data_IF_586925403083
#
_entry.id   IF_586925403083
#
_cell.length_a   1.000
_cell.length_b   1.000
_cell.length_c   1.000
_cell.angle_alpha   90.00
_cell.angle_beta   90.00
_cell.angle_gamma   90.00
#
_symmetry.space_group_name_H-M   'P 1'
#
loop_
_entity.id
_entity.type
_entity.pdbx_description
1 polymer ?
#
# COMPACT_ATOMS: atom_id res chain seq x y z
N UNK A 1 -33.98 12.22 25.53
CA UNK A 1 -33.69 10.62 25.19
C UNK A 1 -34.45 10.13 24.63
N UNK A 2 -35.52 9.98 24.69
CA UNK A 2 -36.72 9.27 24.20
C UNK A 2 -36.86 9.08 22.67
N UNK A 3 -36.72 10.78 22.03
CA UNK A 3 -36.78 10.93 20.70
C UNK A 3 -35.47 10.31 19.58
N UNK A 4 -34.39 10.65 20.25
CA UNK A 4 -33.34 9.93 19.95
C UNK A 4 -32.77 8.35 19.71
N UNK A 5 -33.70 7.86 20.42
CA UNK A 5 -33.93 6.27 20.50
C UNK A 5 -34.97 6.09 19.14
N UNK A 6 -35.88 6.43 19.03
CA UNK A 6 -37.05 6.14 18.11
C UNK A 6 -36.14 6.40 16.87
N UNK A 7 -35.52 7.25 16.47
CA UNK A 7 -34.74 8.07 15.06
C UNK A 7 -33.75 6.59 14.90
N UNK A 8 -33.23 6.70 15.85
CA UNK A 8 -32.85 4.82 15.92
C UNK A 8 -32.66 3.81 15.41
N UNK A 9 -34.16 3.38 15.98
CA UNK A 9 -34.40 2.23 15.80
C UNK A 9 -35.36 2.33 14.02
N UNK A 10 -35.64 2.97 13.77
CA UNK A 10 -36.02 3.74 12.52
C UNK A 10 -35.29 3.81 11.37
N UNK A 11 -34.10 3.54 11.71
CA UNK A 11 -32.75 4.10 10.79
C UNK A 11 -32.25 2.37 10.78
N UNK A 12 -32.41 1.78 11.81
CA UNK A 12 -31.89 0.34 12.03
C UNK A 12 -32.93 -0.41 10.86
N UNK A 13 -34.11 0.07 11.12
CA UNK A 13 -35.11 -0.58 10.42
C UNK A 13 -35.00 -0.38 9.13
N UNK A 14 -34.55 0.97 8.91
CA UNK A 14 -34.70 1.19 6.98
C UNK A 14 -33.03 0.35 6.58
N UNK A 15 -32.06 0.55 7.24
CA UNK A 15 -30.58 -0.09 6.47
C UNK A 15 -31.03 -1.49 6.50
N UNK A 16 -31.96 -2.10 7.10
CA UNK A 16 -32.63 -3.73 7.25
C UNK A 16 -33.23 -4.28 6.02
N UNK A 17 -33.93 -2.74 5.90
CA UNK A 17 -34.51 -3.38 4.55
C UNK A 17 -34.05 -3.19 2.88
N UNK A 18 -32.85 -2.62 2.87
CA UNK A 18 -31.83 -1.95 2.18
C UNK A 18 -30.59 -3.03 2.31
N UNK A 19 -30.46 -4.02 2.73
CA UNK A 19 -29.94 -5.55 2.66
C UNK A 19 -30.84 -6.15 2.31
N UNK A 20 -29.75 -6.77 0.97
CA UNK A 20 -29.83 -8.27 0.81
C UNK A 20 -30.48 -9.23 1.83
N UNK A 21 -31.28 -10.00 1.81
CA UNK A 21 -31.91 -10.93 2.40
C UNK A 21 -30.68 -12.55 2.07
N UNK A 22 -30.42 -12.48 1.27
CA UNK A 22 -29.03 -13.53 1.11
C UNK A 22 -28.04 -13.20 1.27
N UNK A 23 -27.22 -12.29 0.96
CA UNK A 23 -25.87 -11.86 0.47
C UNK A 23 -25.52 -11.13 2.16
N UNK A 24 -26.24 -10.73 2.54
CA UNK A 24 -26.52 -9.74 3.76
C UNK A 24 -25.39 -8.60 3.87
N UNK A 25 -25.25 -8.10 2.25
CA UNK A 25 -24.56 -6.75 2.06
C UNK A 25 -25.52 -6.01 1.24
N UNK A 26 -25.89 -4.41 1.13
CA UNK A 26 -26.33 -3.24 1.31
C UNK A 26 -26.92 -3.45 -0.43
N UNK A 27 -27.50 -3.53 -0.38
CA UNK A 27 -28.32 -3.40 -1.67
C UNK A 27 -27.97 -2.86 -2.86
N UNK A 28 -27.25 -2.63 -3.61
CA UNK A 28 -27.08 -1.19 -5.01
C UNK A 28 -28.01 -1.70 -6.13
N UNK A 29 -28.87 -0.57 -6.98
CA UNK A 29 -29.64 -1.24 -8.23
C UNK A 29 -29.14 -1.73 -8.73
N UNK A 30 -28.99 -2.75 -9.62
CA UNK A 30 -30.86 -3.62 -9.62
C UNK A 30 -31.12 -3.89 -8.66
N UNK A 31 -32.09 -3.92 -7.77
CA UNK A 31 -32.88 -4.27 -6.41
C UNK A 31 -33.77 -5.34 -7.31
N UNK A 32 -33.94 -6.72 -7.30
CA UNK A 32 -35.07 -7.80 -7.62
C UNK A 32 -35.91 -7.77 -6.45
N UNK A 33 -37.31 -8.49 -6.68
CA UNK A 33 -38.28 -8.83 -5.52
C UNK A 33 -38.95 -9.92 -6.21
N UNK A 34 -38.94 -11.01 -4.85
CA UNK A 34 -39.81 -12.13 -5.59
C UNK A 34 -41.35 -11.68 -5.33
N UNK A 35 -42.21 -12.52 -6.21
CA UNK A 35 -43.81 -12.37 -5.88
C UNK A 35 -44.33 -11.64 -4.80
N UNK A 36 -43.85 -12.13 -3.05
CA UNK A 36 -43.64 -11.80 -1.85
C UNK A 36 -43.45 -10.76 -1.53
N UNK A 37 -42.63 -9.87 -2.02
CA UNK A 37 -41.75 -8.94 -2.08
C UNK A 37 -40.33 -9.18 -1.54
N UNK A 38 -39.98 -10.07 -0.93
CA UNK A 38 -38.49 -10.33 -0.78
C UNK A 38 -37.20 -9.81 -1.53
N UNK A 39 -36.43 -8.64 -1.23
CA UNK A 39 -35.55 -8.17 -1.92
C UNK A 39 -34.01 -9.04 -2.03
N UNK A 40 -33.72 -8.88 -2.86
CA UNK A 40 -32.03 -9.59 -3.51
C UNK A 40 -31.41 -8.71 -4.43
N UNK A 41 -30.53 -7.85 -4.24
CA UNK A 41 -29.62 -7.35 -5.02
C UNK A 41 -29.04 -8.47 -6.30
N UNK A 42 -28.54 -7.58 -7.68
CA UNK A 42 -28.53 -8.51 -8.78
C UNK A 42 -27.52 -9.42 -8.92
N UNK A 43 -26.39 -9.14 -8.00
CA UNK A 43 -25.77 -10.28 -8.27
C UNK A 43 -26.06 -11.16 -7.35
N UNK A 44 -27.05 -11.70 -6.22
CA UNK A 44 -27.48 -12.81 -6.15
C UNK A 44 -29.07 -12.85 -6.74
N UNK A 45 -29.97 -12.08 -7.17
CA UNK A 45 -30.58 -12.40 -8.37
C UNK A 45 -29.98 -13.37 -9.70
N UNK A 46 -28.89 -12.94 -9.87
CA UNK A 46 -28.21 -13.61 -11.07
C UNK A 46 -27.91 -15.06 -11.29
N UNK A 47 -27.33 -15.36 -9.38
CA UNK A 47 -27.34 -17.04 -9.05
C UNK A 47 -28.47 -17.77 -8.30
N UNK A 48 -29.74 -17.32 -8.58
CA UNK A 48 -30.71 -17.66 -7.97
C UNK A 48 -32.42 -17.91 -8.90
N UNK A 49 -32.88 -18.82 -9.06
CA UNK A 49 -33.45 -19.18 -9.99
C UNK A 49 -34.95 -18.81 -9.17
N UNK A 50 -34.92 -18.74 -7.93
CA UNK A 50 -35.67 -18.63 -7.10
C UNK A 50 -35.28 -17.88 -5.51
N UNK A 51 -36.37 -17.40 -4.77
CA UNK A 51 -36.19 -16.39 -3.43
C UNK A 51 -36.00 -17.77 -2.75
N UNK A 52 -34.53 -17.38 -1.72
CA UNK A 52 -33.81 -18.70 -0.90
C UNK A 52 -34.64 -18.22 0.21
N UNK A 53 -36.05 -17.28 0.63
CA UNK A 53 -36.58 -16.89 1.78
C UNK A 53 -37.80 -18.06 1.12
N UNK A 54 -38.59 -17.97 0.79
CA UNK A 54 -40.40 -18.36 0.36
C UNK A 54 -40.21 -19.36 -0.95
N UNK A 55 -39.01 -19.55 -1.37
CA UNK A 55 -39.09 -20.28 -2.55
C UNK A 55 -39.73 -19.97 -3.78
N UNK A 56 -40.16 -18.98 -3.77
CA UNK A 56 -41.03 -18.54 -4.90
C UNK A 56 -40.29 -17.79 -6.11
N UNK A 57 -40.77 -17.54 -7.28
CA UNK A 57 -40.23 -16.76 -8.49
C UNK A 57 -39.95 -15.58 -7.81
N UNK A 58 -38.86 -14.35 -9.22
CA UNK A 58 -38.85 -13.55 -8.96
C UNK A 58 -39.58 -12.59 -9.94
N UNK A 59 -40.04 -11.28 -9.25
CA UNK A 59 -41.17 -10.70 -10.15
C UNK A 59 -40.27 -10.17 -11.26
N UNK A 60 -40.86 -9.56 -12.62
CA UNK A 60 -40.02 -8.58 -13.19
C UNK A 60 -40.12 -7.44 -13.22
N UNK A 61 -40.91 -6.95 -12.47
CA UNK A 61 -41.21 -5.34 -11.50
C UNK A 61 -40.14 -4.96 -10.81
N UNK A 62 -39.59 -4.23 -11.13
CA UNK A 62 -38.34 -3.77 -10.10
C UNK A 62 -38.75 -2.50 -9.27
N UNK A 63 -38.58 -2.04 -8.12
CA UNK A 63 -38.92 -1.32 -7.32
C UNK A 63 -38.00 -0.17 -6.77
N UNK A 64 -38.63 0.81 -7.90
CA UNK A 64 -37.94 1.98 -8.50
C UNK A 64 -37.80 2.76 -6.47
N UNK A 65 -38.48 2.61 -6.12
CA UNK A 65 -38.84 3.65 -4.72
C UNK A 65 -37.88 2.94 -4.04
N UNK A 66 -37.30 1.47 -3.68
CA UNK A 66 -36.66 0.70 -2.70
C UNK A 66 -35.12 1.35 -3.60
N UNK A 67 -35.10 1.45 -4.64
CA UNK A 67 -33.74 1.77 -5.69
C UNK A 67 -33.53 3.06 -5.54
N UNK A 68 -34.55 3.82 -5.27
CA UNK A 68 -34.44 5.51 -5.06
C UNK A 68 -33.68 5.90 -3.37
N UNK A 69 -34.25 5.29 -2.54
CA UNK A 69 -33.74 5.14 -1.46
C UNK A 69 -32.25 4.46 -1.04
N UNK A 70 -31.92 3.35 -1.97
CA UNK A 70 -30.83 2.82 -1.63
C UNK A 70 -29.09 3.82 -2.21
N UNK A 71 -30.04 4.36 -3.25
CA UNK A 71 -28.73 5.47 -3.55
C UNK A 71 -28.43 6.83 -2.56
N UNK A 72 -29.75 7.42 -1.50
CA UNK A 72 -29.52 8.64 -1.24
C UNK A 72 -29.06 7.93 0.35
N UNK A 73 -29.75 7.09 1.49
CA UNK A 73 -29.47 6.71 2.40
C UNK A 73 -28.09 6.63 2.72
N UNK A 74 -27.74 6.88 4.10
CA UNK A 74 -26.22 6.92 4.27
C UNK A 74 -26.31 5.63 5.69
N UNK A 75 -25.30 4.63 4.46
CA UNK A 75 -24.90 3.53 5.30
C UNK A 75 -23.93 3.40 6.04
N UNK A 76 -23.96 2.38 7.21
CA UNK A 76 -22.87 2.40 8.19
C UNK A 76 -21.71 1.30 7.64
N UNK A 77 -20.22 2.02 7.61
CA UNK A 77 -19.23 1.43 7.11
C UNK A 77 -19.38 -0.40 8.05
N UNK A 78 -19.25 -1.50 6.92
CA UNK A 78 -18.98 -2.36 7.40
C UNK A 78 -18.04 -3.23 8.56
N UNK A 79 -17.02 -2.44 8.53
CA UNK A 79 -15.89 -2.27 9.30
C UNK A 79 -16.48 -1.95 10.67
N UNK A 80 -16.56 -3.06 11.60
CA UNK A 80 -16.67 -2.93 12.61
C UNK A 80 -16.04 -2.30 13.66
N UNK A 81 -17.01 -1.03 14.17
CA UNK A 81 -16.13 0.17 14.75
C UNK A 81 -15.66 1.38 14.14
N UNK A 82 -15.66 1.35 13.17
CA UNK A 82 -15.65 2.30 12.12
C UNK A 82 -17.19 3.57 12.12
N UNK A 83 -17.27 4.38 12.42
CA UNK A 83 -17.80 5.32 12.74
C UNK A 83 -18.06 6.41 11.65
N UNK A 84 -18.08 6.16 9.94
CA UNK A 84 -18.07 5.99 9.02
C UNK A 84 -19.63 6.23 8.41
N UNK A 85 -20.68 7.19 8.20
CA UNK A 85 -21.88 6.73 7.55
C UNK A 85 -21.57 7.35 6.08
N UNK A 86 -22.24 6.84 4.68
CA UNK A 86 -22.04 7.53 3.71
C UNK A 86 -22.69 6.51 2.40
N UNK A 87 -22.85 7.05 1.48
CA UNK A 87 -23.73 6.44 0.06
C UNK A 87 -22.87 5.51 -0.22
N UNK A 88 -23.52 4.77 -1.06
CA UNK A 88 -22.88 2.94 -1.42
C UNK A 88 -21.51 3.76 -2.25
N UNK A 89 -21.52 4.16 -3.21
CA UNK A 89 -20.33 4.57 -4.40
C UNK A 89 -19.53 5.54 -3.02
N UNK A 90 -19.56 6.36 -1.82
CA UNK A 90 -18.77 6.66 -1.15
C UNK A 90 -18.09 5.45 -0.13
N UNK A 91 -18.93 4.74 0.57
CA UNK A 91 -18.05 3.71 0.93
C UNK A 91 -17.34 2.28 0.15
N UNK A 92 -17.11 2.33 -0.98
CA UNK A 92 -16.98 1.49 -1.24
C UNK A 92 -15.39 2.22 -1.84
N UNK A 93 -15.22 3.32 -2.27
CA UNK A 93 -14.27 4.28 -2.02
C UNK A 93 -13.52 4.20 -0.58
N UNK A 94 -14.28 4.31 0.62
CA UNK A 94 -14.04 4.36 1.90
C UNK A 94 -13.38 3.08 2.28
N UNK A 95 -13.97 1.97 1.76
CA UNK A 95 -13.29 0.32 2.24
C UNK A 95 -11.95 0.24 2.00
N UNK A 96 -11.55 0.52 1.28
CA UNK A 96 -9.52 -0.10 0.99
C UNK A 96 -8.91 0.30 1.77
N UNK A 97 -9.63 2.19 2.36
CA UNK A 97 -8.58 3.02 3.06
C UNK A 97 -9.60 2.99 4.62
N UNK A 98 -10.12 1.69 4.94
CA UNK A 98 -10.29 2.14 6.27
C UNK A 98 -9.77 1.53 7.23
N UNK A 99 -9.46 3.06 8.21
CA UNK A 99 -8.40 2.24 9.88
C UNK A 99 -9.51 0.93 10.50
N UNK A 100 -10.38 0.78 10.87
CA UNK A 100 -11.05 -0.54 10.67
C UNK A 100 -11.27 -1.86 9.83
N UNK A 101 -10.74 -1.76 8.81
CA UNK A 101 -10.79 -3.30 7.85
C UNK A 101 -9.70 -3.72 9.07
N UNK A 102 -9.75 -5.13 8.86
CA UNK A 102 -9.19 -6.60 9.31
C UNK A 102 -8.22 -6.96 7.92
N UNK A 103 -6.78 -6.78 8.25
CA UNK A 103 -5.83 -6.97 7.24
C UNK A 103 -4.12 -8.10 8.29
N UNK A 104 -4.00 -8.79 7.51
CA UNK A 104 -2.98 -9.01 7.81
C UNK A 104 -1.66 -8.46 8.08
N UNK A 105 -0.43 -8.86 8.67
CA UNK A 105 0.79 -8.34 8.36
C UNK A 105 1.26 -8.30 7.47
N UNK A 106 1.60 -7.06 6.20
CA UNK A 106 2.25 -7.26 5.19
C UNK A 106 3.93 -7.77 5.25
N UNK A 107 4.75 -7.51 6.54
CA UNK A 107 5.56 -7.98 6.70
C UNK A 107 5.82 -9.32 6.15
N UNK A 108 4.59 -10.11 6.82
CA UNK A 108 4.71 -11.77 6.46
C UNK A 108 4.66 -12.04 5.30
N UNK A 109 4.49 -11.38 4.43
CA UNK A 109 4.38 -11.69 2.94
C UNK A 109 5.97 -11.59 2.46
N UNK A 110 6.78 -10.97 3.13
CA UNK A 110 8.39 -10.78 2.69
C UNK A 110 9.13 -11.66 3.78
N UNK A 111 8.56 -11.79 4.76
CA UNK A 111 9.65 -12.49 6.01
C UNK A 111 8.73 -14.06 6.49
N UNK A 112 7.54 -14.10 6.14
CA UNK A 112 7.13 -15.31 6.27
C UNK A 112 6.92 -15.98 7.84
N UNK A 113 7.05 -14.85 8.38
CA UNK A 113 6.69 -15.41 10.25
C UNK A 113 5.59 -14.67 11.18
N UNK A 114 5.33 -13.53 10.49
CA UNK A 114 4.52 -12.85 11.50
C UNK A 114 2.90 -13.44 11.02
N UNK A 115 2.25 -13.79 11.87
CA UNK A 115 0.62 -14.22 11.97
C UNK A 115 -0.34 -13.11 12.33
N UNK A 116 0.39 -12.23 12.63
CA UNK A 116 -0.40 -10.65 13.10
C UNK A 116 -2.06 -10.65 12.36
N UNK A 117 -2.96 -10.63 12.79
CA UNK A 117 -4.02 -10.35 12.33
C UNK A 117 -4.79 -9.04 12.86
N UNK A 118 -5.45 -7.63 12.40
CA UNK A 118 -5.79 -6.50 13.37
C UNK A 118 -6.14 -5.23 12.19
N UNK A 119 -6.50 -4.55 13.36
CA UNK A 119 -7.18 -3.26 12.15
C UNK A 119 -5.89 -2.18 11.73
N UNK A 120 -6.34 -2.23 10.15
CA UNK A 120 -5.33 -1.72 9.61
C UNK A 120 -4.83 -0.07 9.96
N UNK A 121 -5.70 0.45 11.42
CA UNK A 121 -4.68 2.02 11.78
C UNK A 121 -3.89 1.17 12.97
N UNK A 122 -3.89 0.04 13.47
CA UNK A 122 -2.87 -0.44 14.40
C UNK A 122 -1.76 -1.57 13.77
N UNK A 123 -1.73 -1.72 12.52
CA UNK A 123 -0.95 -2.21 11.82
C UNK A 123 1.00 -1.48 11.89
N UNK A 124 0.65 -0.20 12.05
CA UNK A 124 1.90 0.67 12.60
C UNK A 124 2.67 0.39 13.99
N UNK A 125 1.84 0.16 14.93
CA UNK A 125 2.07 0.07 16.06
C UNK A 125 2.72 -1.32 15.98
N UNK A 126 1.91 -2.39 15.53
CA UNK A 126 2.24 -3.88 15.54
C UNK A 126 3.57 -4.03 15.18
N UNK A 127 4.07 -3.12 13.74
CA UNK A 127 4.95 -2.87 13.28
C UNK A 127 6.56 -2.48 14.01
N UNK A 128 5.87 -1.31 14.91
CA UNK A 128 7.32 -0.96 15.67
C UNK A 128 7.52 -1.92 16.85
N UNK A 129 6.43 -2.78 17.69
CA UNK A 129 6.57 -3.88 18.41
C UNK A 129 7.16 -4.88 17.69
N UNK A 130 6.94 -5.75 16.85
CA UNK A 130 7.23 -7.18 16.29
C UNK A 130 8.38 -7.03 15.35
N UNK A 131 8.86 -5.88 14.31
CA UNK A 131 9.38 -5.51 13.22
C UNK A 131 10.10 -4.35 13.41
N UNK A 132 10.75 -4.04 14.44
CA UNK A 132 11.29 -3.06 14.98
C UNK A 132 12.61 -2.68 14.46
N UNK A 133 13.00 -3.58 13.61
CA UNK A 133 14.48 -4.06 12.99
C UNK A 133 14.21 -2.81 11.58
N UNK A 134 12.73 -3.83 10.74
CA UNK A 134 12.60 -3.08 9.76
C UNK A 134 11.41 -1.68 9.63
N UNK A 135 11.42 -0.75 10.71
CA UNK A 135 10.49 0.36 11.10
C UNK A 135 11.16 1.19 12.03
N UNK A 136 10.57 2.57 11.28
CA UNK A 136 11.74 4.01 12.01
C UNK A 136 10.38 4.98 11.91
N UNK A 137 10.66 5.92 13.12
CA UNK A 137 9.93 7.15 13.06
C UNK A 137 10.93 8.00 12.09
N UNK A 138 12.33 7.68 12.21
CA UNK A 138 13.31 8.95 11.49
C UNK A 138 13.14 8.86 9.77
N UNK A 139 13.45 10.15 8.78
CA UNK A 139 13.55 9.79 7.54
C UNK A 139 14.55 9.49 7.38
N UNK A 140 15.08 8.32 7.44
CA UNK A 140 16.36 7.42 7.34
C UNK A 140 16.29 6.38 7.68
N UNK A 141 16.77 5.29 7.12
CA UNK A 141 17.32 3.64 7.49
C UNK A 141 18.34 3.46 7.38
N UNK A 142 19.86 3.16 8.24
CA UNK A 142 20.74 2.79 7.95
C UNK A 142 20.73 0.85 7.99
N UNK A 143 20.83 0.52 6.76
CA UNK A 143 21.57 -1.45 6.99
C UNK A 143 22.40 -2.07 6.73
N UNK A 144 23.11 -2.77 7.69
CA UNK A 144 23.88 -3.55 7.08
C UNK A 144 23.04 -4.90 6.83
N UNK A 145 23.08 -5.61 5.70
CA UNK A 145 22.93 -6.70 5.02
C UNK A 145 23.71 -7.80 4.63
N UNK A 146 24.16 -8.64 5.41
CA UNK A 146 25.08 -9.65 4.58
C UNK A 146 24.79 -10.47 3.39
N UNK A 147 25.54 -10.29 2.28
CA UNK A 147 24.88 -10.40 1.17
C UNK A 147 26.14 -12.13 1.36
N UNK A 148 24.96 -12.66 0.76
CA UNK A 148 25.11 -14.47 0.05
C UNK A 148 25.69 -14.37 -1.54
N UNK A 149 26.85 -14.33 -1.69
CA UNK A 149 27.31 -14.59 -3.02
C UNK A 149 26.91 -16.06 -3.89
N UNK A 150 26.64 -16.65 -3.22
CA UNK A 150 25.89 -17.97 -3.28
C UNK A 150 24.27 -18.37 -3.97
N UNK A 151 23.96 -16.67 -3.60
CA UNK A 151 22.01 -16.78 -3.15
C UNK A 151 21.62 -17.07 -4.55
N UNK A 152 20.79 -17.98 -4.74
CA UNK A 152 20.17 -17.67 -6.15
C UNK A 152 18.76 -17.38 -6.41
N UNK A 153 18.14 -17.35 -5.10
CA UNK A 153 16.85 -16.79 -5.28
C UNK A 153 16.93 -14.84 -5.24
N UNK A 154 15.94 -14.60 -5.66
CA UNK A 154 15.92 -13.09 -5.70
C UNK A 154 15.62 -12.82 -4.26
N UNK A 155 16.05 -11.70 -3.68
CA UNK A 155 15.58 -11.56 -2.24
C UNK A 155 14.77 -10.12 -2.40
N UNK A 156 13.41 -9.90 -1.69
CA UNK A 156 13.49 -8.54 -1.08
C UNK A 156 12.83 -8.42 0.45
N UNK A 157 14.06 -7.17 0.40
CA UNK A 157 13.92 -6.83 1.98
C UNK A 157 12.86 -5.11 1.55
N UNK A 158 11.79 -4.90 2.89
CA UNK A 158 11.13 -4.15 3.13
C UNK A 158 11.19 -3.26 4.34
N UNK A 159 11.12 -1.92 4.39
CA UNK A 159 11.46 -1.26 5.45
C UNK A 159 10.35 -0.10 5.59
N UNK A 160 9.62 0.26 6.71
CA UNK A 160 8.70 1.47 6.96
C UNK A 160 9.80 2.37 7.19
N UNK A 161 9.72 3.84 6.80
CA UNK A 161 9.41 5.15 7.55
C UNK A 161 8.53 5.57 7.64
N UNK A 162 8.22 6.31 9.07
CA UNK A 162 7.01 6.67 9.46
C UNK A 162 7.72 8.54 9.79
N UNK A 163 7.24 8.96 8.64
CA UNK A 163 8.23 10.50 8.58
C UNK A 163 7.18 11.52 7.78
N UNK A 164 7.12 13.05 8.18
CA UNK A 164 6.63 13.98 7.09
C UNK A 164 5.17 13.79 7.43
N UNK A 165 4.47 13.19 8.17
CA UNK A 165 3.15 12.73 8.74
C UNK A 165 2.56 11.19 7.82
N UNK A 166 3.41 10.79 7.48
CA UNK A 166 3.63 9.86 6.36
C UNK A 166 3.99 8.21 6.36
N UNK A 167 3.58 7.16 5.71
CA UNK A 167 4.57 5.97 5.79
C UNK A 167 4.64 5.59 4.71
N UNK A 168 6.67 5.82 4.27
CA UNK A 168 7.05 5.28 3.29
C UNK A 168 7.30 3.88 3.22
N UNK A 169 6.89 3.01 2.36
CA UNK A 169 7.24 1.88 1.59
C UNK A 169 8.37 2.00 0.93
N UNK A 170 9.75 1.16 1.53
CA UNK A 170 11.11 1.28 1.01
C UNK A 170 11.05 -0.41 0.67
N UNK A 171 11.25 -0.87 -0.70
CA UNK A 171 11.68 -2.15 -1.34
C UNK A 171 12.94 -1.94 -2.04
N UNK A 172 13.82 -3.27 -1.20
CA UNK A 172 15.11 -3.69 -2.09
C UNK A 172 15.21 -4.75 -2.49
N UNK A 173 15.37 -4.83 -3.22
CA UNK A 173 15.11 -5.70 -4.73
C UNK A 173 16.20 -6.06 -5.04
N UNK A 174 16.91 -7.79 -5.39
CA UNK A 174 18.21 -8.10 -5.71
C UNK A 174 17.25 -9.31 -6.90
N UNK A 175 17.80 -8.49 -8.00
CA UNK A 175 17.43 -9.65 -9.62
C UNK A 175 18.35 -9.55 -9.88
N UNK A 176 18.38 -11.07 -9.72
CA UNK A 176 19.58 -12.19 -10.41
C UNK A 176 19.86 -12.19 -12.21
N UNK A 177 18.29 -12.11 -12.27
CA UNK A 177 18.25 -12.25 -13.58
C UNK A 177 19.20 -10.72 -14.58
N UNK A 178 18.63 -9.52 -13.50
CA UNK A 178 18.96 -8.25 -14.52
C UNK A 178 20.64 -8.33 -13.63
N UNK A 179 21.33 -9.02 -13.25
CA UNK A 179 22.42 -8.66 -12.24
C UNK A 179 22.21 -7.69 -11.56
N UNK A 180 21.36 -7.26 -11.20
CA UNK A 180 21.08 -5.73 -10.22
C UNK A 180 20.57 -5.25 -8.76
N UNK A 181 20.86 -4.52 -8.31
CA UNK A 181 19.96 -4.49 -7.20
C UNK A 181 19.30 -2.87 -7.28
N UNK A 182 17.73 -3.01 -7.39
CA UNK A 182 17.57 -1.83 -6.76
C UNK A 182 16.58 -1.51 -5.79
N UNK A 183 15.96 -0.51 -5.38
CA UNK A 183 15.42 0.58 -4.44
C UNK A 183 14.10 1.00 -4.90
N UNK A 184 13.24 0.88 -4.92
CA UNK A 184 11.68 1.87 -4.98
C UNK A 184 11.42 2.46 -3.74
N UNK A 185 10.73 3.58 -3.43
CA UNK A 185 9.76 4.43 -2.34
C UNK A 185 8.30 4.05 -2.97
N UNK A 186 7.70 4.02 -2.33
CA UNK A 186 6.25 4.23 -2.10
C UNK A 186 5.75 4.88 -1.34
N UNK A 187 4.35 5.75 -1.22
CA UNK A 187 3.68 6.40 -0.27
C UNK A 187 2.41 6.58 -1.13
N UNK A 188 1.67 6.26 0.03
CA UNK A 188 0.44 6.34 -0.18
C UNK A 188 -0.37 7.98 -0.11
N UNK A 189 -0.01 8.85 -1.39
CA UNK A 189 -0.31 10.03 -1.29
C UNK A 189 -0.30 10.31 -3.16
N UNK A 190 -1.13 11.08 -3.35
CA UNK A 190 -1.51 11.51 -5.08
C UNK A 190 -0.41 12.28 -5.52
N UNK A 191 0.46 13.28 -4.13
CA UNK A 191 1.36 14.53 -4.82
C UNK A 191 2.64 13.20 -4.33
N UNK A 192 3.01 12.27 -4.42
CA UNK A 192 4.13 11.41 -4.13
C UNK A 192 5.74 12.57 -4.66
N UNK A 193 5.58 12.74 -5.74
CA UNK A 193 7.00 13.47 -6.29
C UNK A 193 7.64 14.69 -5.49
N UNK A 194 6.63 14.94 -4.50
CA UNK A 194 6.98 16.19 -3.73
C UNK A 194 8.06 15.59 -2.60
N UNK A 195 8.14 14.21 -2.70
CA UNK A 195 9.01 13.45 -2.15
C UNK A 195 9.55 13.14 -2.99
N UNK A 196 11.57 13.05 -2.38
CA UNK A 196 12.47 11.91 -2.48
C UNK A 196 13.35 11.15 -2.16
N UNK A 197 13.83 9.91 -2.45
CA UNK A 197 14.47 9.21 -1.77
C UNK A 197 16.13 8.87 -1.96
N UNK A 198 16.54 8.75 -1.42
CA UNK A 198 18.17 8.71 -1.50
C UNK A 198 18.65 7.65 -1.08
N UNK A 199 18.92 6.69 -1.62
CA UNK A 199 19.95 5.21 -1.44
C UNK A 199 21.54 5.86 -1.47
N UNK A 200 22.17 5.70 -0.45
CA UNK A 200 23.64 5.78 0.05
C UNK A 200 24.26 4.71 -0.25
N UNK A 201 24.89 4.06 -0.37
CA UNK A 201 25.89 3.23 -0.83
C UNK A 201 27.12 2.87 0.13
N UNK A 202 28.13 2.49 0.75
CA UNK A 202 28.92 2.97 1.46
C UNK A 202 29.65 1.79 2.10
N UNK A 203 31.20 1.79 1.80
CA UNK A 203 32.44 1.41 3.06
C UNK A 203 32.31 1.79 4.01
N UNK A 204 31.63 1.33 5.42
CA UNK A 204 31.97 1.91 6.63
C UNK A 204 34.01 2.26 6.76
N UNK A 205 34.55 1.61 6.67
CA UNK A 205 36.15 2.27 6.94
C UNK A 205 36.42 3.17 6.01
N UNK A 206 35.86 3.29 4.34
CA UNK A 206 36.62 4.43 3.74
C UNK A 206 35.71 5.26 2.81
N UNK A 207 35.82 6.20 3.78
CA UNK A 207 34.43 7.28 3.48
C UNK A 207 34.19 7.75 1.86
N UNK A 208 35.43 7.83 1.06
CA UNK A 208 35.50 8.61 -0.10
C UNK A 208 35.32 6.85 -0.84
N UNK A 209 34.54 5.78 -0.19
CA UNK A 209 34.11 4.37 -1.31
C UNK A 209 32.14 4.86 -0.91
N UNK A 210 31.78 5.71 -1.66
CA UNK A 210 30.46 5.77 -1.85
C UNK A 210 29.77 5.98 -2.80
N UNK A 211 28.22 5.35 -3.09
CA UNK A 211 27.58 5.38 -4.69
C UNK A 211 26.10 6.06 -3.78
N UNK A 212 26.03 6.97 -4.72
CA UNK A 212 24.68 7.94 -3.95
C UNK A 212 23.91 8.03 -5.06
N UNK A 213 22.63 7.86 -5.10
CA UNK A 213 21.40 7.76 -6.19
C UNK A 213 20.00 8.65 -5.29
N UNK A 214 19.88 9.30 -6.44
CA UNK A 214 18.58 10.20 -5.82
C UNK A 214 17.09 10.08 -6.63
N UNK A 215 16.09 9.86 -6.26
CA UNK A 215 14.75 9.80 -7.33
C UNK A 215 14.00 10.27 -6.91
N UNK A 216 12.67 10.21 -7.32
CA UNK A 216 11.23 10.98 -6.50
C UNK A 216 10.72 9.54 -6.14
N UNK A 217 10.08 9.65 -5.24
CA UNK A 217 8.61 8.81 -4.26
C UNK A 217 7.79 8.57 -5.60
N UNK A 218 7.36 7.65 -5.41
CA UNK A 218 6.10 6.85 -6.07
C UNK A 218 4.79 6.83 -5.36
N UNK A 219 3.72 7.14 -5.97
CA UNK A 219 2.30 6.93 -5.48
C UNK A 219 2.15 5.18 -5.40
N UNK A 220 1.84 4.57 -4.39
CA UNK A 220 1.55 2.84 -4.23
C UNK A 220 0.24 2.90 -5.24
N UNK A 221 -0.40 3.73 -5.87
CA UNK A 221 -1.36 3.79 -6.63
C UNK A 221 -0.86 3.29 -7.97
N UNK A 222 0.15 4.00 -7.92
CA UNK A 222 1.18 3.48 -9.63
C UNK A 222 1.89 2.13 -9.73
N UNK A 223 1.05 1.05 -10.01
CA UNK A 223 0.96 -0.22 -9.44
C UNK A 223 2.25 -1.36 -10.34
N UNK A 224 2.79 -0.07 -11.26
CA UNK A 224 4.10 -1.48 -12.18
C UNK A 224 5.33 -0.84 -11.61
N UNK A 225 5.44 -0.62 -10.23
CA UNK A 225 7.20 0.08 -9.32
C UNK A 225 8.40 -1.10 -9.95
N UNK A 226 8.06 -2.43 -10.58
CA UNK A 226 9.29 -3.27 -11.35
C UNK A 226 9.73 -2.37 -12.42
N UNK A 227 9.17 -2.37 -13.30
CA UNK A 227 9.65 -1.49 -14.80
C UNK A 227 9.85 0.20 -14.63
N UNK A 228 9.90 0.86 -13.97
CA UNK A 228 10.12 2.24 -13.61
C UNK A 228 11.44 2.57 -13.65
N UNK A 229 11.41 3.59 -15.09
CA UNK A 229 13.17 4.31 -14.89
C UNK A 229 13.28 5.07 -13.76
N UNK A 230 12.44 5.37 -12.80
CA UNK A 230 12.74 6.33 -11.84
C UNK A 230 13.31 5.10 -10.59
N UNK A 231 13.14 4.22 -10.60
CA UNK A 231 14.09 2.87 -9.40
C UNK A 231 15.43 3.66 -9.45
N UNK A 232 15.72 3.05 -8.32
CA UNK A 232 17.66 3.02 -8.17
C UNK A 232 17.87 1.82 -8.73
N UNK A 233 18.53 1.74 -9.46
CA UNK A 233 19.56 0.11 -10.25
C UNK A 233 21.00 0.25 -9.73
N UNK A 234 21.47 -0.50 -9.40
CA UNK A 234 23.00 -0.43 -8.94
C UNK A 234 23.29 -1.63 -9.31
N UNK A 235 24.31 -2.16 -10.50
CA UNK A 235 24.72 -3.12 -11.04
C UNK A 235 25.57 -3.68 -10.20
N UNK A 236 25.49 -5.38 -10.24
CA UNK A 236 25.54 -6.80 -8.57
C UNK A 236 27.20 -6.35 -8.74
N UNK A 237 28.00 -5.89 -9.48
CA UNK A 237 29.33 -5.72 -9.34
C UNK A 237 29.90 -4.45 -9.00
N UNK A 238 28.82 -3.62 -8.64
CA UNK A 238 29.31 -2.37 -7.84
C UNK A 238 28.90 -2.71 -6.45
N UNK A 239 27.92 -3.34 -5.93
CA UNK A 239 27.59 -4.01 -5.00
C UNK A 239 28.55 -4.77 -4.07
N UNK A 240 29.37 -5.71 -4.84
CA UNK A 240 30.05 -6.47 -4.65
C UNK A 240 31.64 -5.63 -4.74
N UNK A 241 31.95 -4.62 -5.23
CA UNK A 241 32.95 -3.67 -4.54
C UNK A 241 32.73 -3.11 -3.27
N UNK A 242 31.68 -2.80 -2.99
CA UNK A 242 30.94 -2.03 -1.83
C UNK A 242 31.02 -3.34 -0.58
N UNK A 243 31.13 -4.31 -0.76
CA UNK A 243 31.15 -5.50 0.39
C UNK A 243 32.12 -5.33 1.64
N UNK A 244 31.61 -5.00 2.87
CA UNK A 244 32.63 -5.23 4.08
C UNK A 244 33.36 -6.14 4.07
N UNK A 245 34.67 -6.14 5.61
CA UNK A 245 35.11 -7.49 5.60
C UNK A 245 34.55 -8.81 6.10
N UNK A 246 33.18 -8.33 6.22
CA UNK A 246 32.18 -9.64 6.90
C UNK A 246 31.39 -9.78 5.86
N UNK A 247 31.33 -9.81 4.35
CA UNK A 247 30.93 -9.79 3.36
C UNK A 247 29.37 -8.95 3.03
N UNK A 248 28.88 -7.95 4.02
CA UNK A 248 27.74 -7.25 4.19
C UNK A 248 28.19 -6.56 3.43
N UNK A 249 26.61 -5.61 2.69
CA UNK A 249 26.35 -4.43 2.62
C UNK A 249 25.94 -3.64 2.96
N UNK A 250 26.61 -1.97 3.04
CA UNK A 250 25.85 -1.32 3.87
C UNK A 250 25.55 0.31 3.45
N UNK A 251 24.08 0.39 3.91
CA UNK A 251 23.44 1.65 2.99
C UNK A 251 22.62 2.38 3.76
N UNK A 252 22.33 3.28 3.53
CA UNK A 252 21.09 4.22 4.00
C UNK A 252 20.38 4.73 2.84
N UNK A 253 19.09 4.15 3.19
CA UNK A 253 17.61 4.95 2.58
C UNK A 253 17.19 6.54 3.30
N UNK A 254 17.10 7.14 2.37
CA UNK A 254 17.16 8.50 3.22
C UNK A 254 15.84 9.06 2.07
N UNK A 255 14.56 10.08 3.52
CA UNK A 255 13.52 10.31 2.50
C UNK A 255 13.51 11.70 2.32
N UNK A 256 13.59 12.59 1.87
CA UNK A 256 13.48 14.35 1.62
C UNK A 256 12.46 14.86 1.17
N UNK A 257 11.80 16.03 1.28
CA UNK A 257 11.21 17.01 0.74
C UNK A 257 11.78 17.58 -0.43
N UNK A 258 10.98 18.07 -1.54
CA UNK A 258 12.03 18.60 -2.57
C UNK A 258 12.37 19.55 -2.17
N UNK A 259 10.97 20.60 -1.96
CA UNK A 259 11.45 22.10 -1.06
C UNK A 259 12.35 22.24 -0.73
N UNK A 260 12.79 21.30 0.21
CA UNK A 260 13.95 21.18 1.24
C UNK A 260 15.31 20.96 0.86
N UNK A 261 15.40 20.66 -0.86
CA UNK A 261 16.28 20.30 -0.93
C UNK A 261 17.64 21.15 -0.92
N UNK A 262 19.10 20.89 -0.27
CA UNK A 262 19.95 21.33 -0.51
C UNK A 262 20.13 21.91 -1.99
N UNK A 263 20.91 23.09 -2.27
CA UNK A 263 21.13 23.17 -3.47
C UNK A 263 22.62 22.21 -3.68
N UNK A 264 22.48 22.03 -4.53
CA UNK A 264 24.01 20.98 -4.97
C UNK A 264 25.43 21.97 -4.61
N UNK A 265 26.05 22.42 -3.69
CA UNK A 265 26.97 23.12 -4.13
C UNK A 265 27.84 22.43 -4.78
N UNK A 266 28.38 22.82 -5.58
CA UNK A 266 29.37 21.93 -6.75
C UNK A 266 30.71 21.49 -5.95
N UNK A 267 31.15 20.26 -6.31
CA UNK A 267 31.48 19.79 -5.27
C UNK A 267 32.95 20.24 -5.18
N UNK A 268 33.48 21.15 -3.86
CA UNK A 268 35.15 20.92 -3.75
C UNK A 268 35.42 20.30 -4.09
N UNK A 269 36.50 20.24 -4.70
CA UNK A 269 37.78 19.34 -4.79
C UNK A 269 38.34 18.66 -3.93
N UNK A 270 37.65 18.03 -3.39
CA UNK A 270 37.89 17.07 -2.17
C UNK A 270 37.04 16.22 -1.95
N UNK A 271 36.41 15.71 -2.65
CA UNK A 271 35.30 14.67 -2.87
C UNK A 271 34.75 13.87 -3.73
N UNK A 272 35.91 13.37 -4.21
CA UNK A 272 35.06 12.66 -5.45
C UNK A 272 34.27 11.61 -5.27
N UNK A 273 32.82 12.17 -5.93
CA UNK A 273 31.51 11.38 -6.63
C UNK A 273 32.21 11.50 -7.63
N UNK A 274 31.49 9.93 -7.68
CA UNK A 274 31.06 9.44 -9.16
C UNK A 274 29.71 9.40 -9.40
N UNK A 275 29.80 10.53 -10.20
CA UNK A 275 28.35 10.28 -10.71
C UNK A 275 28.11 9.58 -11.90
N UNK A 276 27.34 8.85 -11.97
CA UNK A 276 26.91 8.06 -13.52
C UNK A 276 26.01 8.71 -14.23
N UNK A 277 26.27 9.86 -15.12
CA UNK A 277 25.31 10.07 -15.53
C UNK A 277 24.59 8.92 -16.79
N UNK A 278 23.43 9.21 -16.98
CA UNK A 278 22.52 8.26 -17.95
C UNK A 278 23.18 8.29 -19.54
N UNK A 279 24.17 9.59 -19.94
CA UNK A 279 24.52 10.02 -20.65
C UNK A 279 25.31 8.95 -21.56
N UNK A 280 25.90 7.63 -21.38
CA UNK A 280 26.94 7.14 -21.67
C UNK A 280 26.72 5.61 -22.17
N UNK A 281 24.90 5.22 -22.14
CA UNK A 281 24.60 4.42 -22.94
C UNK A 281 24.54 4.59 -24.71
N UNK A 282 25.26 4.87 -25.13
CA UNK A 282 25.32 4.51 -26.31
C UNK A 282 26.53 4.54 -26.99
N UNK A 283 27.37 4.63 -25.86
CA UNK A 283 28.91 3.57 -26.64
C UNK A 283 29.37 2.52 -26.27
N UNK A 284 28.44 1.66 -26.15
CA UNK A 284 28.57 0.04 -25.72
C UNK A 284 28.07 -0.64 -26.57
N UNK A 285 27.39 -0.68 -27.55
CA UNK A 285 27.13 -1.18 -28.93
C UNK A 285 27.15 -0.72 -30.06
N UNK A 286 28.47 -1.00 -30.85
CA UNK A 286 29.47 -1.23 -31.87
C UNK A 286 30.07 -2.42 -31.71
#
# INVERSE_FOLDING_TARGET
MVSTLLETDHYESLIKELTCTKCRKYMKPPIWLCVDGHSVCGPCYEKSYQCHVCKKEFSQIRPMVLESLANKVLFPCTNSGCPKHATLPQLERHAPHCQYRIINCFMSRVYGDCKWEGRAGEWMDHCFVDHKQKVTDLPFITVRDRWDAKRTEPVLNYFLLRCYEKVFNVYQIYDKRGGRMMWTVLVNDDNAEKFYFEVDLFLPNVPSKRIVYRRPCKCEKDADFLEHTQNVYIPVENVFSMLDENESTNFTVRIGEVENLPLLEAPTQSESLIFLNEDQKDDIMS
#
